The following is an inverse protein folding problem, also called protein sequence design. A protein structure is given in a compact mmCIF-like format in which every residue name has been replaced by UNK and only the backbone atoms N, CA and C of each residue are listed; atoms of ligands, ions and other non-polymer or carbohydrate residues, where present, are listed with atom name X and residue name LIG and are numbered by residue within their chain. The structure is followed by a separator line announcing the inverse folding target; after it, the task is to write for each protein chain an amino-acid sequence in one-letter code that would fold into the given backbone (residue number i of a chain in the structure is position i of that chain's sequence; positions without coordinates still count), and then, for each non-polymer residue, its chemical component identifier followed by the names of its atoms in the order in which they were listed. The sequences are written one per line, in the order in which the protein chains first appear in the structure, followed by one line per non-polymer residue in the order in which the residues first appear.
data_IF_173738255645
#
_entry.id   IF_173738255645
#
_cell.length_a   1.000
_cell.length_b   1.000
_cell.length_c   1.000
_cell.angle_alpha   90.00
_cell.angle_beta   90.00
_cell.angle_gamma   90.00
#
_symmetry.space_group_name_H-M   'P 1'
#
loop_
_entity.id
_entity.type
_entity.pdbx_description
1 polymer ?
#
# COMPACT_ATOMS: atom_id res chain seq x y z
N UNK A 1 -10.14 -11.36 -17.23
CA UNK A 1 -9.23 -10.44 -15.87
C UNK A 1 -9.12 -11.01 -14.63
N UNK A 2 -8.51 -11.26 -13.55
CA UNK A 2 -8.67 -12.33 -12.30
C UNK A 2 -9.59 -11.46 -11.91
N UNK A 3 -10.71 -12.38 -11.07
CA UNK A 3 -11.29 -11.94 -10.14
C UNK A 3 -11.32 -11.89 -8.98
N UNK A 4 -11.70 -11.57 -8.05
CA UNK A 4 -11.23 -11.33 -6.23
C UNK A 4 -11.07 -12.85 -6.01
N UNK A 5 -12.17 -13.00 -6.19
CA UNK A 5 -12.34 -14.89 -5.64
C UNK A 5 -10.80 -15.53 -6.13
N UNK A 6 -10.26 -15.21 -7.47
CA UNK A 6 -9.06 -16.20 -8.03
C UNK A 6 -7.43 -15.53 -7.18
N UNK A 7 -7.57 -14.45 -7.16
CA UNK A 7 -6.81 -13.47 -6.52
C UNK A 7 -6.61 -14.60 -5.44
N UNK A 8 -8.10 -14.58 -4.26
CA UNK A 8 -7.57 -14.73 -3.01
C UNK A 8 -7.18 -16.40 -2.75
N UNK A 9 -8.10 -17.25 -3.61
CA UNK A 9 -7.38 -18.20 -3.80
C UNK A 9 -5.87 -18.61 -4.22
N UNK A 10 -5.11 -17.70 -5.12
CA UNK A 10 -4.11 -17.83 -5.12
C UNK A 10 -3.50 -17.54 -4.19
N UNK A 11 -3.64 -16.55 -3.22
CA UNK A 11 -2.60 -15.90 -1.55
C UNK A 11 -2.70 -17.22 -0.66
N UNK A 12 -4.23 -17.71 -0.95
CA UNK A 12 -4.23 -19.28 -0.10
C UNK A 12 -3.94 -19.98 -0.18
N UNK A 13 -3.63 -20.72 -1.58
CA UNK A 13 -2.97 -21.75 -1.64
C UNK A 13 -1.24 -21.39 -1.54
N UNK A 14 -0.90 -20.22 -1.84
CA UNK A 14 0.74 -19.86 -1.41
C UNK A 14 0.71 -20.25 0.17
N UNK A 15 -0.20 -19.80 1.02
CA UNK A 15 -0.03 -19.75 2.18
C UNK A 15 -0.12 -21.05 3.03
N UNK A 16 -0.68 -22.04 2.14
CA UNK A 16 -1.08 -23.36 3.09
C UNK A 16 -0.44 -24.46 2.15
N UNK A 17 0.75 -24.14 1.55
CA UNK A 17 1.69 -25.01 0.71
C UNK A 17 2.26 -25.55 1.35
N UNK A 18 3.05 -26.69 0.96
CA UNK A 18 4.20 -26.97 1.10
C UNK A 18 5.90 -26.88 1.66
N UNK A 19 5.76 -25.68 1.32
CA UNK A 19 7.02 -24.82 1.39
C UNK A 19 6.61 -23.63 2.95
N UNK A 20 8.30 -24.07 3.12
CA UNK A 20 9.00 -23.47 4.85
C UNK A 20 7.99 -22.29 4.62
N UNK A 21 7.82 -22.01 5.93
CA UNK A 21 7.29 -20.88 6.21
C UNK A 21 8.02 -19.22 6.10
N UNK A 22 9.02 -19.12 6.12
CA UNK A 22 9.99 -17.77 5.04
C UNK A 22 9.98 -17.92 4.03
N UNK A 23 9.91 -19.25 3.05
CA UNK A 23 9.15 -19.21 1.49
C UNK A 23 8.21 -19.13 1.54
N UNK A 24 6.98 -18.99 1.82
CA UNK A 24 5.80 -18.70 1.97
C UNK A 24 5.63 -17.03 1.81
N UNK A 25 6.18 -17.20 2.91
CA UNK A 25 5.87 -14.91 3.38
C UNK A 25 6.63 -14.30 1.95
N UNK A 26 8.03 -15.20 1.43
CA UNK A 26 8.22 -14.52 0.63
C UNK A 26 7.90 -14.91 -0.97
N UNK A 27 7.01 -15.82 -1.25
CA UNK A 27 5.98 -16.30 -2.19
C UNK A 27 5.16 -15.04 -2.12
N UNK A 28 4.48 -14.56 -0.81
CA UNK A 28 3.70 -13.51 -1.22
C UNK A 28 4.60 -12.17 -1.38
N UNK A 29 5.53 -12.10 -1.27
CA UNK A 29 5.54 -10.81 -1.10
C UNK A 29 6.32 -10.60 -2.97
N UNK A 30 6.60 -11.70 -3.38
CA UNK A 30 7.60 -11.62 -4.85
C UNK A 30 6.49 -12.48 -6.07
N UNK A 31 5.43 -12.96 -5.61
CA UNK A 31 4.73 -13.23 -6.49
C UNK A 31 2.68 -12.28 -6.27
N UNK A 32 2.52 -12.62 -5.42
CA UNK A 32 1.55 -12.63 -5.02
C UNK A 32 0.76 -11.20 -5.04
N UNK A 33 1.34 -10.42 -4.43
CA UNK A 33 1.47 -9.10 -4.19
C UNK A 33 2.01 -7.36 -5.16
N UNK A 34 2.90 -8.06 -6.31
CA UNK A 34 3.15 -7.74 -7.49
C UNK A 34 1.63 -8.09 -8.36
N UNK A 35 1.17 -8.77 -8.49
CA UNK A 35 -0.04 -9.30 -9.34
C UNK A 35 -1.24 -8.38 -9.32
N UNK A 36 -1.73 -7.51 -8.31
CA UNK A 36 -2.29 -7.12 -7.59
C UNK A 36 -2.35 -5.82 -7.80
N UNK A 37 -1.08 -4.97 -8.52
CA UNK A 37 -0.62 -3.45 -8.26
C UNK A 37 -1.66 -2.70 -10.07
N UNK A 38 -1.45 -3.66 -10.93
CA UNK A 38 -2.53 -3.58 -12.00
C UNK A 38 -4.06 -3.09 -12.01
N UNK A 39 -4.51 -4.23 -11.55
CA UNK A 39 -5.94 -3.76 -10.79
C UNK A 39 -6.51 -2.52 -9.59
N UNK A 40 -5.57 -2.67 -8.67
CA UNK A 40 -5.74 -1.16 -7.94
C UNK A 40 -5.32 -0.01 -8.39
N UNK A 41 -4.20 0.38 -9.49
CA UNK A 41 -4.31 1.24 -10.64
C UNK A 41 -5.15 1.02 -11.28
N UNK A 42 -5.83 0.30 -12.05
CA UNK A 42 -7.29 0.63 -13.17
C UNK A 42 -8.57 1.04 -11.85
N UNK A 43 -8.05 0.91 -10.62
CA UNK A 43 -9.38 0.98 -10.13
C UNK A 43 -11.00 0.37 -9.99
N UNK A 44 -10.36 -0.82 -10.79
CA UNK A 44 -11.74 -1.83 -10.57
C UNK A 44 -12.04 -2.02 -9.50
N UNK A 45 -11.54 -2.48 -8.51
CA UNK A 45 -12.33 -2.59 -7.07
C UNK A 45 -11.85 -1.71 -6.05
N UNK A 46 -13.05 -1.89 -5.16
CA UNK A 46 -13.24 -1.02 -4.11
C UNK A 46 -12.18 -1.34 -2.95
N UNK A 47 -12.14 -0.60 -1.93
CA UNK A 47 -11.20 -0.78 -0.93
C UNK A 47 -11.43 -1.80 -0.06
N UNK A 48 -12.80 -1.67 0.16
CA UNK A 48 -13.13 -2.83 0.99
C UNK A 48 -13.55 -4.44 0.35
N UNK A 49 -13.01 -4.09 -0.76
CA UNK A 49 -12.72 -5.43 -1.62
C UNK A 49 -11.07 -6.02 -1.61
N UNK A 50 -10.17 -5.41 -1.11
CA UNK A 50 -8.83 -5.22 -0.99
C UNK A 50 -8.59 -5.78 0.47
N UNK A 51 -9.50 -4.90 1.28
CA UNK A 51 -9.57 -5.57 2.81
C UNK A 51 -10.01 -6.29 3.42
N UNK A 52 -10.99 -7.49 1.92
CA UNK A 52 -11.46 -8.57 2.81
C UNK A 52 -10.41 -9.18 2.37
N UNK A 53 -9.29 -9.60 1.30
CA UNK A 53 -8.22 -10.03 1.02
C UNK A 53 -7.37 -10.17 2.46
N UNK A 54 -7.07 -8.47 2.60
CA UNK A 54 -6.22 -8.83 3.58
C UNK A 54 -6.87 -9.37 5.10
N UNK A 55 -8.54 -9.62 5.49
CA UNK A 55 -8.76 -10.33 6.47
C UNK A 55 -8.87 -11.99 6.31
N UNK A 56 -8.69 -12.14 5.11
CA UNK A 56 -8.80 -13.39 4.71
C UNK A 56 -7.45 -14.14 5.17
N UNK A 57 -6.54 -13.52 4.19
CA UNK A 57 -5.00 -13.59 4.29
C UNK A 57 -4.27 -13.73 5.51
N UNK A 58 -4.31 -12.98 6.76
CA UNK A 58 -4.17 -12.60 7.97
C UNK A 58 -3.73 -13.71 8.91
N UNK A 59 -4.73 -14.75 8.95
CA UNK A 59 -4.92 -15.82 10.15
C UNK A 59 -3.65 -16.10 9.35
N UNK A 60 -3.79 -16.55 7.81
CA UNK A 60 -2.58 -17.45 7.84
C UNK A 60 -0.89 -17.10 7.52
N UNK A 61 -0.90 -15.90 7.47
CA UNK A 61 0.01 -15.06 7.31
C UNK A 61 0.74 -15.44 8.91
N UNK A 62 -0.17 -14.90 9.86
CA UNK A 62 -0.38 -15.40 11.43
C UNK A 62 0.37 -16.77 11.46
N UNK A 63 -0.66 -17.68 11.21
CA UNK A 63 -0.35 -19.10 11.21
C UNK A 63 1.16 -19.32 10.68
N UNK A 64 1.33 -18.98 9.66
CA UNK A 64 3.21 -19.58 9.22
C UNK A 64 4.19 -18.90 10.07
N UNK A 65 3.97 -17.80 10.54
CA UNK A 65 5.02 -17.22 11.62
C UNK A 65 4.76 -18.16 12.81
N UNK A 66 3.89 -18.57 13.40
CA UNK A 66 3.76 -18.88 14.47
C UNK A 66 3.11 -18.43 15.56
N UNK A 67 2.17 -17.29 14.83
CA UNK A 67 1.77 -15.70 15.93
C UNK A 67 0.30 -15.81 16.65
N UNK A 68 0.16 -16.00 17.71
CA UNK A 68 -1.21 -15.96 18.11
C UNK A 68 -2.01 -15.11 17.17
N UNK A 69 -3.66 -15.13 17.28
CA UNK A 69 -4.46 -14.12 16.58
C UNK A 69 -4.86 -12.65 17.20
N UNK A 70 -3.97 -12.67 18.55
CA UNK A 70 -3.86 -11.53 19.44
C UNK A 70 -2.86 -11.11 18.79
N UNK A 71 -1.72 -11.39 18.54
CA UNK A 71 -0.57 -10.39 17.83
C UNK A 71 -0.62 -9.22 17.18
N UNK A 72 0.35 -8.56 18.03
CA UNK A 72 -0.12 -7.09 17.29
C UNK A 72 0.40 -7.55 15.28
N UNK A 73 -0.59 -6.01 14.53
CA UNK A 73 -0.41 -6.15 12.81
C UNK A 73 0.88 -5.52 12.54
N UNK A 74 1.09 -4.82 14.18
CA UNK A 74 2.44 -3.68 13.56
C UNK A 74 3.56 -4.46 13.27
N UNK A 75 3.76 -6.08 14.46
CA UNK A 75 4.60 -6.85 13.33
C UNK A 75 4.77 -7.15 11.91
N UNK A 76 3.44 -7.33 11.50
CA UNK A 76 3.26 -7.54 10.14
C UNK A 76 3.83 -6.93 9.05
N UNK A 77 3.28 -5.47 9.53
CA UNK A 77 3.04 -4.79 8.72
C UNK A 77 3.84 -3.31 8.73
N UNK A 78 4.73 -3.39 9.70
CA UNK A 78 5.63 -2.54 10.29
C UNK A 78 7.05 -2.74 9.40
N UNK A 79 7.99 -1.58 9.27
CA UNK A 79 9.44 -1.77 8.53
C UNK A 79 9.97 -2.65 8.97
N UNK A 80 10.78 -3.42 7.94
CA UNK A 80 12.03 -4.30 7.44
C UNK A 80 13.19 -3.56 8.78
N UNK A 81 13.48 -2.32 8.47
CA UNK A 81 14.53 -1.50 9.33
C UNK A 81 14.35 -1.98 10.77
N UNK A 82 12.79 -1.58 10.83
CA UNK A 82 12.44 -1.90 12.51
C UNK A 82 12.09 -3.19 13.20
N UNK A 83 12.77 -4.37 11.93
CA UNK A 83 12.64 -5.66 12.27
C UNK A 83 11.14 -6.10 12.19
N UNK A 84 10.16 -5.56 11.48
CA UNK A 84 9.02 -6.21 11.15
C UNK A 84 8.96 -7.21 9.69
N UNK A 85 8.19 -7.57 9.91
CA UNK A 85 8.00 -8.31 8.55
C UNK A 85 7.71 -8.07 7.51
N UNK A 86 7.33 -6.32 7.52
CA UNK A 86 7.10 -5.75 6.04
C UNK A 86 6.29 -6.32 5.15
N UNK A 87 5.38 -6.75 5.60
CA UNK A 87 3.76 -7.25 4.59
C UNK A 87 3.30 -6.31 4.25
N UNK A 88 2.45 -6.24 3.13
CA UNK A 88 1.91 -5.12 2.12
C UNK A 88 0.37 -5.39 2.61
N UNK A 89 -0.34 -4.25 2.79
CA UNK A 89 -2.02 -4.21 3.30
C UNK A 89 -2.57 -4.05 1.35
N UNK A 90 -3.14 -4.70 1.28
CA UNK A 90 -3.30 -4.38 -0.28
C UNK A 90 -4.55 -3.07 0.05
N UNK A 91 -5.58 -3.37 0.82
CA UNK A 91 -6.38 -2.15 1.26
C UNK A 91 -5.64 -0.69 0.95
N UNK A 92 -4.20 -0.69 1.81
CA UNK A 92 -3.33 0.51 2.45
C UNK A 92 -2.85 0.65 0.35
N UNK A 93 -2.51 -0.31 -0.10
CA UNK A 93 -1.94 -0.35 -1.82
C UNK A 93 -2.75 0.16 -2.36
N UNK A 94 -4.30 -0.21 -2.49
CA UNK A 94 -5.32 0.32 -3.65
C UNK A 94 -5.20 2.02 -3.05
N UNK A 95 -4.91 2.53 -2.17
CA UNK A 95 -5.32 3.83 -2.01
C UNK A 95 -4.00 4.92 -2.25
N UNK A 96 -2.87 4.35 -2.15
CA UNK A 96 -1.48 4.46 -2.75
C UNK A 96 -1.74 5.24 -3.75
N UNK A 97 -2.07 3.54 -4.44
CA UNK A 97 -2.54 3.51 -6.32
C UNK A 97 -3.31 4.26 -6.89
N UNK A 98 -4.65 4.62 -5.85
CA UNK A 98 -5.60 5.83 -5.99
C UNK A 98 -5.45 7.48 -6.20
N UNK A 99 -4.30 7.49 -5.71
CA UNK A 99 -3.50 9.21 -5.43
C UNK A 99 -2.37 9.20 -6.15
N UNK A 100 -1.35 7.93 -6.85
CA UNK A 100 -0.61 8.21 -7.58
C UNK A 100 -0.41 8.40 -9.07
N UNK A 101 -1.92 7.50 -9.31
CA UNK A 101 -2.51 7.16 -10.50
C UNK A 101 -3.39 9.07 -10.58
N UNK A 102 -4.14 9.22 -9.85
CA UNK A 102 -4.49 10.81 -10.07
C UNK A 102 -3.46 12.09 -10.32
N UNK A 103 -2.32 11.53 -9.63
CA UNK A 103 -1.74 12.58 -9.74
C UNK A 103 -0.30 12.73 -11.24
N UNK A 104 0.06 11.12 -11.25
CA UNK A 104 0.34 11.32 -12.51
C UNK A 104 -0.39 11.48 -13.61
N UNK A 105 -1.30 11.56 -13.84
CA UNK A 105 -2.72 12.19 -14.61
C UNK A 105 -2.38 13.44 -14.73
N UNK A 106 -2.09 14.21 -13.81
CA UNK A 106 -2.01 15.70 -13.50
C UNK A 106 -0.99 16.26 -13.96
N UNK A 107 0.14 15.55 -13.78
CA UNK A 107 1.61 15.76 -14.10
C UNK A 107 1.94 15.20 -15.45
N UNK A 108 1.28 14.71 -16.01
CA UNK A 108 1.87 14.19 -17.80
C UNK A 108 2.41 14.74 -18.09
N UNK A 109 3.89 14.29 -18.77
CA UNK A 109 4.46 14.89 -19.68
C UNK A 109 3.73 14.99 -21.03
N UNK A 110 3.06 14.37 -21.28
CA UNK A 110 1.71 14.75 -22.56
C UNK A 110 0.84 15.55 -21.94
N UNK A 111 1.04 16.92 -22.58
CA UNK A 111 0.13 18.40 -22.38
C UNK A 111 -1.23 17.65 -22.99
N UNK A 112 -1.91 17.03 -23.88
CA UNK A 112 -3.18 16.69 -24.07
C UNK A 112 -3.63 15.40 -22.70
N UNK A 113 -3.00 14.66 -22.29
CA UNK A 113 -3.90 13.74 -21.35
C UNK A 113 -3.51 14.96 -19.59
N UNK A 114 -2.45 15.97 -19.96
CA UNK A 114 -2.51 16.41 -18.59
C UNK A 114 -3.95 17.67 -18.53
N UNK A 115 -4.24 17.82 -20.17
CA UNK A 115 -5.13 19.19 -19.93
C UNK A 115 -6.48 18.45 -19.63
N UNK A 116 -6.78 17.40 -20.59
CA UNK A 116 -7.97 16.45 -20.32
C UNK A 116 -8.46 16.06 -19.24
N UNK A 117 -7.04 15.58 -18.10
CA UNK A 117 -7.07 15.16 -16.66
C UNK A 117 -7.62 16.12 -16.47
N UNK A 118 -6.98 17.90 -16.37
CA UNK A 118 -7.39 18.87 -15.77
C UNK A 118 -9.05 19.67 -15.89
N UNK A 119 -9.67 19.20 -17.35
CA UNK A 119 -10.64 19.68 -17.71
C UNK A 119 -11.90 18.63 -17.08
N UNK A 120 -11.32 16.97 -17.18
CA UNK A 120 -12.19 16.15 -16.10
C UNK A 120 -12.42 16.16 -15.05
N UNK A 121 -11.28 16.46 -14.03
CA UNK A 121 -11.47 17.14 -12.66
C UNK A 121 -12.04 18.60 -12.22
N UNK A 122 -11.96 19.18 -13.26
CA UNK A 122 -12.87 20.57 -13.01
C UNK A 122 -14.19 20.01 -12.97
N UNK A 123 -14.93 19.66 -14.23
CA UNK A 123 -16.18 19.05 -14.40
C UNK A 123 -16.93 18.31 -12.82
N UNK A 124 -15.63 17.02 -12.55
CA UNK A 124 -16.36 16.37 -11.69
C UNK A 124 -16.40 17.65 -10.05
N UNK A 125 -15.50 18.28 -9.98
CA UNK A 125 -15.77 19.46 -8.92
C UNK A 125 -16.87 20.11 -9.10
N UNK A 126 -17.07 20.68 -10.17
CA UNK A 126 -18.28 21.15 -10.87
C UNK A 126 -19.62 20.63 -10.16
N UNK A 127 -19.53 19.65 -10.64
CA UNK A 127 -21.03 18.50 -10.24
C UNK A 127 -20.97 18.07 -9.15
N UNK A 128 -20.23 18.54 -8.02
CA UNK A 128 -20.22 18.13 -6.50
C UNK A 128 -20.28 19.42 -5.86
N UNK A 129 -19.93 20.47 -6.48
CA UNK A 129 -20.37 22.16 -5.87
C UNK A 129 -21.63 22.55 -6.51
N UNK A 130 -22.12 22.05 -7.68
CA UNK A 130 -23.17 22.97 -8.69
C UNK A 130 -22.69 24.11 -9.03
N UNK A 131 -21.59 24.28 -9.09
CA UNK A 131 -20.93 26.17 -9.98
C UNK A 131 -19.59 25.54 -10.26
N UNK A 132 -18.95 26.85 -11.27
CA UNK A 132 -17.50 26.76 -11.84
C UNK A 132 -16.88 26.98 -10.75
N UNK A 133 -15.93 25.52 -9.97
CA UNK A 133 -14.88 25.55 -9.10
C UNK A 133 -13.36 26.20 -9.55
N UNK A 134 -12.67 27.21 -8.70
CA UNK A 134 -11.68 27.53 -8.44
C UNK A 134 -10.67 26.61 -8.88
N UNK A 135 -9.06 26.93 -9.20
CA UNK A 135 -8.24 25.60 -9.15
C UNK A 135 -7.70 25.51 -7.12
N UNK A 136 -8.12 26.16 -6.49
CA UNK A 136 -8.27 26.00 -5.00
C UNK A 136 -9.36 25.15 -4.74
N UNK A 137 -10.10 25.27 -4.63
CA UNK A 137 -11.56 24.69 -4.69
C UNK A 137 -11.28 22.94 -5.03
N UNK A 138 -10.87 22.92 -6.34
CA UNK A 138 -10.26 21.29 -7.68
C UNK A 138 -8.89 21.09 -6.16
N UNK A 139 -7.92 21.78 -5.81
CA UNK A 139 -7.26 21.05 -4.65
C UNK A 139 -7.73 20.63 -3.33
N UNK A 140 -8.58 21.60 -3.04
CA UNK A 140 -9.57 21.22 -1.68
C UNK A 140 -10.41 19.70 -1.81
N UNK A 141 -11.12 19.76 -3.02
CA UNK A 141 -12.04 18.57 -3.31
C UNK A 141 -10.88 17.38 -3.26
N UNK A 142 -9.83 17.22 -3.79
CA UNK A 142 -9.01 16.23 -3.97
C UNK A 142 -8.44 15.86 -2.60
N UNK A 143 -7.74 16.85 -1.73
CA UNK A 143 -7.74 16.63 -0.46
C UNK A 143 -8.56 16.26 0.36
N UNK A 144 -10.12 15.65 0.06
CA UNK A 144 -10.81 15.41 0.95
C UNK A 144 -11.43 16.06 1.56
N UNK A 145 -11.41 17.29 1.59
CA UNK A 145 -12.48 18.40 2.40
C UNK A 145 -13.96 18.90 1.93
N UNK A 146 -14.64 18.13 3.28
CA UNK A 146 -16.16 18.13 3.65
C UNK A 146 -16.40 19.53 3.81
N UNK A 147 -15.78 20.24 4.73
CA UNK A 147 -16.75 21.95 4.86
C UNK A 147 -17.06 22.83 3.61
N UNK A 148 -17.76 23.70 3.95
CA UNK A 148 -18.56 24.73 2.93
C UNK A 148 -19.17 24.15 1.69
N UNK A 149 -18.23 24.62 0.39
CA UNK A 149 -18.96 24.22 -0.96
C UNK A 149 -19.54 22.42 -0.90
N UNK A 150 -18.58 21.88 -0.11
CA UNK A 150 -18.76 20.72 -0.38
C UNK A 150 -19.31 19.92 0.62
N UNK A 151 -19.69 20.29 1.49
CA UNK A 151 -20.99 20.20 2.94
C UNK A 151 -22.03 19.34 2.36
N UNK A 152 -22.90 20.10 1.23
CA UNK A 152 -23.80 18.75 0.64
C UNK A 152 -23.34 17.83 0.00
N UNK A 153 -24.27 16.66 0.07
CA UNK A 153 -23.56 15.31 -0.25
C UNK A 153 -24.54 15.10 -2.02
N UNK A 154 -23.72 15.66 -2.89
CA UNK A 154 -24.07 15.90 -4.20
C UNK A 154 -23.51 14.19 -4.47
N UNK A 155 -24.04 13.68 -5.08
CA UNK A 155 -23.11 12.55 -5.81
C UNK A 155 -23.26 12.77 -6.80
N UNK A 156 -21.29 12.45 -6.84
CA UNK A 156 -20.78 12.72 -8.50
C UNK A 156 -21.43 11.15 -9.81
N UNK A 157 -22.32 10.45 -8.92
CA UNK A 157 -23.12 9.53 -10.19
C UNK A 157 -22.34 8.82 -10.47
N UNK A 158 -21.23 9.18 -10.89
CA UNK A 158 -19.88 7.56 -11.47
C UNK A 158 -18.67 7.71 -10.72
N UNK A 159 -18.39 6.68 -10.46
CA UNK A 159 -16.80 6.26 -9.67
C UNK A 159 -15.86 6.84 -10.83
N UNK A 160 -15.34 7.65 -10.67
CA UNK A 160 -14.05 8.44 -11.24
C UNK A 160 -12.66 7.89 -10.42
N UNK A 161 -11.93 8.47 -11.22
CA UNK A 161 -10.40 8.45 -11.17
C UNK A 161 -10.13 9.15 -9.81
N UNK A 162 -10.76 10.41 -10.15
CA UNK A 162 -11.30 12.01 -8.83
C UNK A 162 -11.75 11.19 -7.62
N UNK A 163 -12.95 10.77 -7.61
CA UNK A 163 -13.37 10.58 -6.85
C UNK A 163 -13.07 9.56 -5.77
N UNK A 164 -11.84 8.14 -6.14
CA UNK A 164 -11.16 7.46 -5.69
C UNK A 164 -10.50 8.00 -4.78
N UNK A 165 -9.14 9.01 -5.87
CA UNK A 165 -7.71 9.67 -4.84
C UNK A 165 -8.58 10.63 -3.98
N UNK A 166 -10.01 11.28 -4.12
CA UNK A 166 -9.84 11.93 -2.97
C UNK A 166 -11.15 11.35 -1.58
N UNK A 167 -11.43 10.14 -2.06
CA UNK A 167 -11.38 8.93 -0.56
C UNK A 167 -10.47 8.66 -0.03
N UNK A 168 -9.46 8.23 -1.32
CA UNK A 168 -7.87 7.93 -0.62
C UNK A 168 -6.95 9.17 0.13
N UNK A 169 -7.06 10.09 -0.54
CA UNK A 169 -6.49 11.00 0.63
C UNK A 169 -7.15 11.99 1.38
N UNK A 170 -8.68 11.66 1.50
CA UNK A 170 -9.08 11.95 2.84
C UNK A 170 -8.75 11.02 3.92
N UNK A 171 -8.27 9.46 3.41
CA UNK A 171 -8.19 8.57 4.47
C UNK A 171 -6.68 8.98 5.06
N UNK A 172 -6.05 9.13 4.16
CA UNK A 172 -4.48 8.88 4.73
C UNK A 172 -4.08 10.60 4.54
N UNK A 173 -4.82 11.60 5.04
CA UNK A 173 -4.37 12.68 5.28
C UNK A 173 -3.43 13.47 3.87
N UNK A 174 -3.65 13.51 2.69
CA UNK A 174 -3.22 13.70 1.56
C UNK A 174 -3.23 14.74 1.18
N UNK A 175 -2.59 15.70 1.16
CA UNK A 175 -3.23 17.25 0.83
C UNK A 175 -2.73 17.89 -0.34
N UNK A 176 -3.69 18.13 -1.45
CA UNK A 176 -3.59 18.82 -2.74
C UNK A 176 -3.22 19.95 -2.35
N UNK A 177 -1.99 20.33 -3.39
CA UNK A 177 -1.89 22.46 -4.02
C UNK A 177 -1.61 22.06 -5.17
N UNK A 178 -2.28 22.99 -5.81
CA UNK A 178 -2.02 23.44 -7.55
C UNK A 178 -1.29 25.15 -7.38
N UNK A 179 -0.35 25.16 -7.47
CA UNK A 179 0.96 26.41 -7.60
C UNK A 179 1.59 26.49 -8.91
N UNK A 180 1.50 27.50 -9.36
CA UNK A 180 1.72 28.17 -10.94
C UNK A 180 1.67 26.87 -11.71
N UNK A 181 0.66 26.18 -11.93
CA UNK A 181 0.29 25.12 -13.03
C UNK A 181 0.65 24.06 -12.65
N UNK A 182 1.57 23.95 -11.78
CA UNK A 182 2.06 22.52 -11.32
C UNK A 182 1.53 22.18 -9.69
N UNK A 183 1.47 20.82 -9.96
CA UNK A 183 0.84 19.84 -8.80
C UNK A 183 1.25 19.41 -7.68
N UNK A 184 1.46 19.60 -6.59
CA UNK A 184 2.02 19.05 -5.49
C UNK A 184 1.24 18.55 -4.06
N UNK A 185 1.61 17.45 -3.97
CA UNK A 185 1.02 16.64 -2.83
C UNK A 185 1.99 16.96 -1.89
N UNK A 186 1.47 17.02 -0.46
CA UNK A 186 2.06 16.85 0.93
C UNK A 186 1.62 15.91 2.10
N UNK A 187 2.10 15.05 2.48
CA UNK A 187 1.70 13.84 3.42
C UNK A 187 2.96 13.96 4.27
N UNK A 188 2.70 14.30 5.54
CA UNK A 188 3.41 13.93 6.79
C UNK A 188 4.77 14.75 6.82
N UNK A 189 4.60 15.87 6.45
CA UNK A 189 5.93 17.08 5.89
C UNK A 189 6.46 16.93 5.02
N UNK A 190 6.22 15.48 4.09
CA UNK A 190 7.06 15.57 2.83
C UNK A 190 5.95 16.36 1.38
N UNK A 191 6.61 17.02 0.48
CA UNK A 191 6.32 17.33 -0.79
C UNK A 191 6.63 16.56 -1.58
N UNK A 192 6.13 16.39 -2.16
CA UNK A 192 5.99 15.75 -3.60
C UNK A 192 6.31 16.49 -4.89
N UNK A 193 7.27 16.63 -5.39
CA UNK A 193 6.73 17.79 -7.12
C UNK A 193 6.85 16.62 -7.85
N UNK A 194 6.46 16.85 -9.25
CA UNK A 194 6.53 16.37 -10.85
C UNK A 194 7.68 15.47 -10.60
N UNK A 195 9.10 16.38 -10.61
CA UNK A 195 10.33 16.09 -10.55
C UNK A 195 10.59 14.64 -10.06
N UNK A 196 9.93 14.08 -9.24
CA UNK A 196 9.65 13.01 -8.30
C UNK A 196 8.46 11.85 -8.59
N UNK A 197 7.91 11.82 -9.72
CA UNK A 197 7.36 11.03 -10.56
C UNK A 197 7.70 9.38 -10.53
N UNK A 198 9.28 9.05 -10.37
CA UNK A 198 9.34 8.27 -10.89
C UNK A 198 9.68 7.55 -9.36
N UNK A 199 9.75 8.14 -8.35
CA UNK A 199 9.90 7.59 -6.80
C UNK A 199 8.25 7.02 -5.99
N UNK A 200 7.30 7.09 -6.72
CA UNK A 200 5.82 7.04 -5.85
C UNK A 200 5.75 5.74 -5.61
N UNK A 201 6.00 4.30 -6.11
CA UNK A 201 6.13 2.98 -5.93
C UNK A 201 6.89 3.23 -4.72
N UNK A 202 7.95 3.05 -5.22
CA UNK A 202 9.40 2.37 -4.20
C UNK A 202 9.52 3.30 -3.12
N UNK A 203 9.49 4.82 -3.43
CA UNK A 203 9.24 5.52 -1.68
C UNK A 203 8.22 5.52 -1.24
N UNK A 204 6.74 5.49 -0.98
CA UNK A 204 6.13 5.32 -0.61
C UNK A 204 5.98 3.87 0.25
N UNK A 205 6.51 2.98 -0.81
CA UNK A 205 6.86 1.96 0.45
C UNK A 205 7.71 1.97 1.51
N UNK A 206 8.75 2.43 0.87
CA UNK A 206 10.14 2.60 1.61
C UNK A 206 9.61 3.73 2.77
N UNK A 207 8.80 5.06 2.64
CA UNK A 207 8.54 6.43 3.73
C UNK A 207 7.18 5.95 4.93
N UNK A 208 6.26 4.64 4.17
CA UNK A 208 5.61 4.45 5.13
C UNK A 208 5.96 3.76 6.24
N UNK A 209 7.43 2.66 6.00
CA UNK A 209 7.90 1.86 6.69
C UNK A 209 8.93 2.95 7.74
N UNK A 210 9.81 3.59 6.89
CA UNK A 210 10.71 4.78 7.62
C UNK A 210 10.13 5.82 8.60
N UNK A 211 8.54 5.80 8.66
CA UNK A 211 8.36 6.65 9.36
C UNK A 211 7.40 6.10 10.71
N UNK A 212 7.29 4.86 10.52
CA UNK A 212 6.79 4.15 12.31
C UNK A 212 8.12 3.79 12.69
N UNK A 213 8.94 3.73 12.64
CA UNK A 213 10.72 3.83 13.38
C UNK A 213 10.48 5.25 14.32
N UNK A 214 9.33 6.25 14.14
CA UNK A 214 10.18 7.06 15.16
C UNK A 214 8.35 7.59 16.02
N UNK A 215 7.99 6.57 16.64
CA UNK A 215 6.83 6.60 17.70
C UNK A 215 8.19 6.42 19.09
N UNK A 216 7.72 6.61 20.29
CA UNK A 216 9.01 6.58 21.41
C UNK A 216 8.58 5.22 22.45
N UNK A 217 7.78 4.26 21.44
CA UNK A 217 7.38 2.63 22.43
C UNK A 217 7.39 1.83 21.50
N UNK A 218 8.61 1.31 20.76
CA UNK A 218 8.49 -0.50 20.37
C UNK A 218 10.50 -0.75 20.58
N UNK A 219 11.00 -0.66 21.93
CA UNK A 219 12.03 -1.58 22.79
C UNK A 219 11.73 -2.34 23.14
N UNK A 220 10.83 -3.35 22.37
CA UNK A 220 10.24 -5.13 23.51
C UNK A 220 9.98 -5.73 22.25
N UNK A 221 10.52 -6.49 21.44
CA UNK A 221 10.54 -7.60 20.52
C UNK A 221 10.12 -8.39 22.03
N UNK A 222 9.09 -9.75 21.53
CA UNK A 222 8.79 -10.70 22.30
C UNK A 222 9.83 -11.41 22.80
N UNK A 223 10.65 -10.99 24.08
CA UNK A 223 11.66 -12.09 24.57
C UNK A 223 11.31 -13.43 24.19
N UNK A 224 11.70 -14.09 23.55
CA UNK A 224 12.25 -15.72 23.43
C UNK A 224 12.88 -16.19 24.74
N UNK A 225 12.17 -16.86 25.88
CA UNK A 225 13.24 -16.81 26.85
C UNK A 225 14.37 -17.84 26.63
N UNK A 226 15.77 -17.41 27.34
CA UNK A 226 17.22 -18.26 26.95
C UNK A 226 16.54 -19.90 27.75
N UNK A 227 17.04 -20.05 26.43
CA UNK A 227 17.34 -21.71 26.21
C UNK A 227 18.38 -21.55 26.31
N UNK A 228 19.12 -22.49 26.68
CA UNK A 228 20.57 -22.56 27.42
C UNK A 228 21.55 -22.79 25.65
N UNK A 229 22.49 -21.86 25.18
CA UNK A 229 23.67 -22.00 24.29
C UNK A 229 24.15 -23.36 24.50
N UNK A 230 23.57 -24.63 24.00
CA UNK A 230 24.98 -26.31 23.56
C UNK A 230 25.26 -25.70 22.59
N UNK A 231 26.44 -25.29 22.40
CA UNK A 231 27.35 -25.52 21.23
C UNK A 231 27.39 -26.42 20.53
N UNK A 232 27.02 -26.09 18.90
CA UNK A 232 27.09 -27.37 18.59
C UNK A 232 28.48 -28.13 18.31
N UNK A 233 28.98 -29.73 18.11
CA UNK A 233 30.87 -29.91 17.93
C UNK A 233 30.91 -29.98 17.33
N UNK A 234 32.43 -29.63 16.76
CA UNK A 234 33.20 -29.44 15.78
C UNK A 234 33.21 -31.26 14.66
N UNK A 235 32.53 -31.04 13.97
CA UNK A 235 32.48 -32.31 12.71
C UNK A 235 34.25 -32.39 12.57
N UNK A 236 34.86 -32.79 12.75
CA UNK A 236 36.36 -33.31 12.40
C UNK A 236 36.24 -35.01 12.28
N UNK A 237 36.77 -35.58 11.31
CA UNK A 237 37.04 -37.31 11.31
C UNK A 237 35.50 -37.58 11.08
N UNK A 238 36.27 -39.14 10.57
CA UNK A 238 36.27 -40.08 9.82
C UNK A 238 34.67 -40.49 8.87
N UNK A 239 35.57 -40.24 7.46
CA UNK A 239 34.84 -41.46 6.95
C UNK A 239 35.98 -41.36 5.02
N UNK A 240 36.39 -42.13 5.51
CA UNK A 240 37.52 -42.21 4.29
C UNK A 240 37.01 -43.93 4.15
N UNK A 241 36.39 -44.20 2.87
CA UNK A 241 35.80 -45.50 2.22
C UNK A 241 37.09 -46.21 2.52
N UNK A 242 37.10 -47.93 2.90
CA UNK A 242 37.74 -49.08 2.05
C UNK A 242 37.09 -49.46 0.52
N UNK A 243 38.79 -49.25 -0.19
CA UNK A 243 38.20 -50.00 -1.58
C UNK A 243 38.46 -51.37 -1.50
N UNK A 244 37.85 -52.08 -2.32
CA UNK A 244 37.84 -53.33 -2.52
C UNK A 244 38.58 -53.20 -4.09
N UNK A 245 39.84 -53.93 -4.02
CA UNK A 245 40.62 -54.97 -5.03
C UNK A 245 42.10 -55.50 -4.91
#
# INVERSE_FOLDING_TARGET
MASLEEMTNIGLKIMRSKLAPWQRIDALKTFFFPSTVHLMRMGTFQKTAWENIDNIIRPEIKATLYLPQEASSEYLYGSTNGGCCGIRMLAEDSDIAAVDSAFKLLTSPDGRVATDARSHIHTTTEKRIGRPPSTEEVALYLSGEDEGPFRAKRGTGVKSVWSCARMASKRNKVNWNFTNNSTIIKHMGVELKPKNVMRCNAHNAKQLQIKKECGPHTKSGPRQGNGVRRSPPRRDTLYKKRRLH
#
